data_IF_968108787408
#
_entry.id   IF_968108787408
#
_cell.length_a   1.000
_cell.length_b   1.000
_cell.length_c   1.000
_cell.angle_alpha   90.00
_cell.angle_beta   90.00
_cell.angle_gamma   90.00
#
_symmetry.space_group_name_H-M   'P 1'
#
loop_
_entity.id
_entity.type
_entity.pdbx_description
1 polymer ?
#
# COMPACT_ATOMS: atom_id res chain seq x y z
N UNK A 1 -35.69 0.13 -21.87
CA UNK A 1 -34.59 1.36 -21.12
C UNK A 1 -33.60 0.78 -20.70
N UNK A 2 -31.99 0.97 -20.83
CA UNK A 2 -31.16 0.66 -20.77
C UNK A 2 -31.14 1.37 -19.14
N UNK A 3 -30.38 0.88 -18.47
CA UNK A 3 -30.07 1.17 -16.82
C UNK A 3 -29.01 2.72 -16.74
N UNK A 4 -28.74 2.78 -15.60
CA UNK A 4 -27.73 3.87 -15.42
C UNK A 4 -26.65 3.34 -15.66
N UNK A 5 -25.78 3.45 -16.65
CA UNK A 5 -24.10 3.15 -16.06
C UNK A 5 -23.47 4.03 -15.15
N UNK A 6 -22.94 3.44 -14.17
CA UNK A 6 -22.33 4.24 -12.84
C UNK A 6 -21.11 4.56 -13.62
N UNK A 7 -21.01 6.20 -13.70
CA UNK A 7 -19.74 6.64 -14.00
C UNK A 7 -18.93 6.67 -12.78
N UNK A 8 -17.64 6.09 -12.49
CA UNK A 8 -16.57 6.20 -11.76
C UNK A 8 -15.87 7.06 -12.05
N UNK A 9 -15.68 7.78 -12.59
CA UNK A 9 -14.49 8.65 -13.09
C UNK A 9 -14.92 10.07 -12.77
N UNK A 10 -15.00 10.42 -11.70
CA UNK A 10 -14.74 12.00 -11.23
C UNK A 10 -15.07 11.73 -9.71
N UNK A 11 -13.72 11.38 -8.97
CA UNK A 11 -13.15 12.96 -7.54
C UNK A 11 -12.98 14.03 -8.28
N UNK A 12 -13.88 14.68 -7.44
CA UNK A 12 -14.12 16.14 -7.56
C UNK A 12 -12.88 16.19 -6.16
N UNK A 13 -11.87 17.36 -6.83
CA UNK A 13 -10.40 17.87 -6.53
C UNK A 13 -11.05 18.89 -6.02
N UNK A 14 -11.48 18.33 -4.81
CA UNK A 14 -12.06 20.06 -4.21
C UNK A 14 -11.26 20.65 -3.27
N UNK A 15 -10.31 21.76 -3.53
CA UNK A 15 -8.96 22.36 -2.93
C UNK A 15 -8.89 22.73 -1.68
N UNK A 16 -9.66 21.98 -1.04
CA UNK A 16 -10.19 22.98 1.22
C UNK A 16 -9.56 21.22 1.51
N UNK A 17 -9.93 20.23 0.83
CA UNK A 17 -9.40 19.03 2.00
C UNK A 17 -8.42 19.03 2.43
N UNK A 18 -8.06 19.26 3.82
CA UNK A 18 -6.77 19.42 4.95
C UNK A 18 -6.96 17.62 5.24
N UNK A 19 -7.82 16.81 4.66
CA UNK A 19 -7.76 15.15 4.76
C UNK A 19 -6.44 14.35 4.54
N UNK A 20 -6.43 13.69 5.30
CA UNK A 20 -5.36 12.23 4.93
C UNK A 20 -6.16 11.24 4.13
N UNK A 21 -6.02 11.07 2.72
CA UNK A 21 -6.39 9.94 1.66
C UNK A 21 -5.70 8.65 2.63
N UNK A 22 -6.95 7.80 2.30
CA UNK A 22 -6.41 6.58 2.66
C UNK A 22 -6.97 4.86 1.67
N UNK A 23 -5.67 4.82 0.85
CA UNK A 23 -6.48 3.59 0.17
C UNK A 23 -6.38 2.47 0.47
N UNK A 24 -7.49 1.53 0.90
CA UNK A 24 -7.26 -0.06 0.86
C UNK A 24 -7.25 -0.90 -0.38
N UNK A 25 -6.25 -1.55 -0.54
CA UNK A 25 -6.58 -2.29 -1.66
C UNK A 25 -6.85 -4.44 -1.54
N UNK A 26 -7.46 -4.32 -1.72
CA UNK A 26 -7.91 -5.80 -1.46
C UNK A 26 -6.59 -6.67 -2.22
N UNK A 27 -6.37 -7.84 -1.69
CA UNK A 27 -5.62 -9.25 -2.39
C UNK A 27 -6.15 -9.69 -3.52
N UNK A 28 -7.40 -9.93 -3.74
CA UNK A 28 -8.17 -10.69 -4.59
C UNK A 28 -7.83 -8.93 -6.35
N UNK A 29 -7.92 -8.10 -5.95
CA UNK A 29 -7.20 -6.84 -6.73
C UNK A 29 -5.95 -6.91 -7.08
N UNK A 30 -5.15 -6.73 -6.00
CA UNK A 30 -3.76 -7.10 -6.36
C UNK A 30 -3.61 -8.41 -6.87
N UNK A 31 -4.07 -9.61 -7.04
CA UNK A 31 -3.60 -10.86 -7.53
C UNK A 31 -4.39 -10.34 -9.03
N UNK A 32 -5.21 -9.77 -10.06
CA UNK A 32 -5.76 -9.66 -11.34
C UNK A 32 -4.67 -8.73 -11.83
N UNK A 33 -3.18 -7.72 -11.04
CA UNK A 33 -2.74 -7.06 -11.77
C UNK A 33 -1.24 -7.65 -11.61
N UNK A 34 -0.52 -7.40 -13.09
CA UNK A 34 0.76 -7.89 -13.50
C UNK A 34 1.67 -7.01 -12.12
N UNK A 35 2.97 -7.59 -12.04
CA UNK A 35 4.09 -6.83 -10.74
C UNK A 35 4.31 -5.38 -11.40
N UNK A 36 4.41 -5.30 -12.46
CA UNK A 36 4.85 -3.85 -12.70
C UNK A 36 3.68 -2.75 -12.95
N UNK A 37 1.99 -3.19 -12.98
CA UNK A 37 0.66 -2.33 -12.64
C UNK A 37 0.92 -2.58 -10.94
N UNK A 38 0.48 -3.10 -10.33
CA UNK A 38 1.10 -3.61 -8.85
C UNK A 38 1.77 -1.85 -8.31
N UNK A 39 3.28 -2.17 -8.78
CA UNK A 39 4.03 -1.18 -8.51
C UNK A 39 3.55 0.34 -8.74
N UNK A 40 3.47 0.92 -10.11
CA UNK A 40 2.80 1.85 -10.93
C UNK A 40 1.27 2.03 -9.71
N UNK A 41 0.57 1.00 -9.66
CA UNK A 41 -0.76 1.80 -8.38
C UNK A 41 -0.54 2.27 -7.32
N UNK A 42 0.32 1.32 -6.43
CA UNK A 42 0.96 2.11 -5.38
C UNK A 42 1.68 3.54 -5.36
N UNK A 43 2.39 3.56 -6.77
CA UNK A 43 3.52 5.00 -6.98
C UNK A 43 2.45 6.07 -7.26
N UNK A 44 1.37 5.39 -8.10
CA UNK A 44 0.36 6.94 -8.07
C UNK A 44 -0.15 7.35 -7.37
N UNK A 45 -0.74 6.22 -6.33
CA UNK A 45 -1.29 6.66 -4.87
C UNK A 45 -0.42 7.07 -3.91
N UNK A 46 0.69 7.18 -3.40
CA UNK A 46 1.90 7.86 -2.97
C UNK A 46 2.34 8.84 -3.14
N UNK A 47 2.61 9.38 -4.75
CA UNK A 47 2.76 10.81 -4.84
C UNK A 47 2.16 11.64 -5.15
N UNK A 48 0.67 11.45 -4.89
CA UNK A 48 -0.63 12.35 -4.74
C UNK A 48 -0.53 12.58 -3.31
N UNK A 49 0.00 12.28 -2.45
CA UNK A 49 0.26 12.20 -1.20
C UNK A 49 -0.62 11.12 -0.46
N UNK A 50 -1.06 10.05 -1.13
CA UNK A 50 -1.99 8.87 -0.15
C UNK A 50 -1.78 8.33 0.50
N UNK A 51 -2.18 7.10 1.76
CA UNK A 51 -1.26 6.54 2.18
C UNK A 51 -1.72 4.86 1.55
N UNK A 52 -0.88 4.06 1.15
CA UNK A 52 -1.97 2.98 0.40
C UNK A 52 -1.78 2.18 1.70
N UNK A 53 -3.08 1.01 1.86
CA UNK A 53 -3.08 -0.13 2.75
C UNK A 53 -3.47 -1.43 1.58
N UNK A 54 -2.13 -2.50 1.58
CA UNK A 54 -2.28 -3.82 1.06
C UNK A 54 -2.95 -4.58 2.06
N UNK A 55 -4.22 -5.47 1.78
CA UNK A 55 -4.47 -6.19 2.77
C UNK A 55 -3.78 -7.94 2.32
N UNK A 56 -3.04 -8.08 1.39
CA UNK A 56 -1.95 -9.07 1.06
C UNK A 56 -0.81 -8.55 0.55
N UNK A 57 0.54 -8.60 1.22
CA UNK A 57 1.71 -7.83 0.96
C UNK A 57 2.29 -7.68 -0.81
N UNK A 58 2.96 -7.38 -1.19
CA UNK A 58 4.18 -7.38 -1.92
C UNK A 58 4.77 -8.58 -1.87
N UNK A 59 5.32 -9.60 -2.93
CA UNK A 59 5.90 -10.29 -3.08
C UNK A 59 7.79 -10.20 -2.88
N UNK A 60 8.27 -10.56 -2.37
CA UNK A 60 9.96 -10.05 -2.06
C UNK A 60 10.53 -9.26 -3.18
N UNK A 61 10.19 -10.00 -4.37
CA UNK A 61 10.42 -9.10 -5.89
C UNK A 61 10.16 -8.50 -6.31
N UNK A 62 8.62 -8.49 -6.04
CA UNK A 62 7.76 -6.71 -6.08
C UNK A 62 8.32 -5.90 -5.13
N UNK A 63 8.61 -6.46 -3.82
CA UNK A 63 8.74 -5.48 -3.13
C UNK A 63 10.42 -4.76 -3.54
N UNK A 64 10.96 -5.39 -3.88
CA UNK A 64 12.14 -4.79 -4.23
C UNK A 64 12.64 -4.07 -5.51
N UNK A 65 11.31 -4.59 -6.20
CA UNK A 65 11.34 -3.94 -7.84
C UNK A 65 10.33 -2.38 -7.26
N UNK A 66 9.46 -2.21 -6.13
CA UNK A 66 8.95 -1.29 -6.07
C UNK A 66 10.14 -0.48 -5.32
N UNK A 67 11.14 -0.82 -4.34
CA UNK A 67 12.18 0.03 -4.18
C UNK A 67 12.77 0.64 -5.48
N UNK A 68 13.49 -0.10 -6.49
CA UNK A 68 14.10 0.28 -7.47
C UNK A 68 13.44 1.28 -8.08
N UNK A 69 12.07 1.07 -8.53
CA UNK A 69 11.30 2.11 -9.38
C UNK A 69 11.11 3.42 -8.43
N UNK A 70 10.92 3.74 -6.96
CA UNK A 70 10.99 4.62 -6.01
C UNK A 70 12.23 5.43 -6.44
N UNK A 71 13.51 4.87 -5.93
CA UNK A 71 14.92 5.53 -6.71
C UNK A 71 14.57 6.05 -8.01
N UNK A 72 14.06 5.72 -8.99
CA UNK A 72 14.00 6.47 -9.81
C UNK A 72 13.00 7.24 -10.39
N UNK A 73 11.93 7.59 -9.37
CA UNK A 73 10.95 8.59 -9.97
C UNK A 73 11.13 9.41 -8.33
N UNK A 74 12.00 9.65 -7.42
CA UNK A 74 12.08 10.56 -6.08
C UNK A 74 12.49 11.69 -7.19
N UNK A 75 12.18 13.16 -6.73
CA UNK A 75 12.69 14.37 -6.95
C UNK A 75 12.73 14.60 -5.63
N UNK A 76 13.39 15.94 -5.65
CA UNK A 76 13.64 16.82 -4.10
C UNK A 76 12.30 17.71 -4.07
N UNK A 77 11.87 18.23 -5.12
CA UNK A 77 10.52 19.09 -4.74
C UNK A 77 9.37 18.41 -4.97
N UNK A 78 9.56 16.95 -5.68
CA UNK A 78 8.18 16.84 -6.14
C UNK A 78 7.68 15.19 -5.07
N UNK A 79 8.83 14.29 -5.25
CA UNK A 79 7.97 13.00 -4.52
C UNK A 79 9.27 12.68 -3.55
N UNK A 80 9.90 12.73 -2.45
CA UNK A 80 10.55 12.17 -2.00
C UNK A 80 11.04 10.92 -1.59
N UNK A 81 10.18 9.91 -2.00
CA UNK A 81 9.67 8.55 -1.75
C UNK A 81 8.88 7.87 -0.89
N UNK A 82 9.63 6.75 -0.75
CA UNK A 82 8.02 5.85 0.22
C UNK A 82 8.99 5.18 1.36
N UNK A 83 7.60 5.26 2.45
CA UNK A 83 7.77 4.28 3.34
C UNK A 83 7.09 2.93 3.60
N UNK A 84 7.91 1.67 3.66
CA UNK A 84 6.73 0.70 3.58
C UNK A 84 6.75 0.37 5.19
N UNK A 85 6.09 -0.43 5.88
CA UNK A 85 5.48 -1.11 7.25
C UNK A 85 4.31 -2.50 6.56
N UNK A 86 5.01 -3.94 6.84
CA UNK A 86 4.74 -4.60 6.78
C UNK A 86 4.34 -5.39 8.08
N UNK A 87 2.92 -5.89 8.56
CA UNK A 87 2.50 -6.71 9.70
C UNK A 87 1.67 -8.28 9.21
N UNK A 88 2.53 -8.86 10.09
CA UNK A 88 2.13 -10.40 9.56
C UNK A 88 0.76 -10.23 10.47
N UNK A 89 -0.01 -11.05 9.66
CA UNK A 89 -1.35 -11.66 10.05
C UNK A 89 -1.46 -12.70 10.97
N UNK A 90 -2.18 -12.71 12.34
CA UNK A 90 -1.97 -13.66 13.39
C UNK A 90 -2.70 -14.91 12.66
N UNK A 91 -1.66 -16.51 12.31
CA UNK A 91 -2.25 -17.24 11.72
C UNK A 91 -3.32 -17.75 12.66
N UNK A 92 -4.61 -17.69 12.16
CA UNK A 92 -5.79 -18.65 12.59
C UNK A 92 -5.75 -20.15 12.32
N UNK A 93 -4.72 -20.79 13.13
CA UNK A 93 -4.44 -22.34 13.33
C UNK A 93 -3.61 -22.90 11.76
N UNK A 94 -2.73 -23.67 12.48
CA UNK A 94 -1.96 -25.42 11.94
C UNK A 94 -1.53 -24.90 10.15
N UNK A 95 -0.94 -23.91 10.10
CA UNK A 95 -0.36 -23.91 8.79
C UNK A 95 1.47 -23.89 8.72
N UNK A 96 1.84 -23.56 10.20
CA UNK A 96 3.30 -22.95 9.84
C UNK A 96 4.19 -23.47 9.50
N UNK A 97 3.90 -24.64 9.42
CA UNK A 97 5.56 -25.75 9.73
C UNK A 97 5.78 -26.03 8.24
N UNK A 98 4.54 -26.68 7.30
CA UNK A 98 4.75 -27.02 5.87
C UNK A 98 5.33 -26.28 5.11
N UNK A 99 4.45 -25.12 5.29
CA UNK A 99 4.85 -24.00 3.95
C UNK A 99 6.05 -23.27 3.95
N UNK A 100 6.85 -23.26 5.52
CA UNK A 100 7.84 -22.85 5.43
C UNK A 100 8.69 -23.78 4.73
N UNK A 101 8.99 -25.06 4.98
CA UNK A 101 9.89 -26.08 4.67
C UNK A 101 9.36 -25.75 2.62
N UNK A 102 7.99 -25.50 2.37
CA UNK A 102 7.67 -25.70 0.68
C UNK A 102 8.65 -24.37 0.41
N UNK A 103 8.78 -22.87 0.78
CA UNK A 103 8.73 -22.28 0.33
C UNK A 103 8.22 -21.00 0.23
N UNK A 104 6.89 -21.22 0.77
CA UNK A 104 5.95 -20.58 0.60
C UNK A 104 5.50 -19.46 1.54
N UNK A 105 6.17 -18.32 1.53
CA UNK A 105 5.68 -17.31 2.69
C UNK A 105 4.51 -17.27 2.56
N UNK A 106 3.43 -16.98 3.34
CA UNK A 106 2.03 -16.90 3.41
C UNK A 106 2.28 -15.18 3.09
N UNK A 107 1.84 -14.73 1.57
CA UNK A 107 1.42 -13.31 1.57
C UNK A 107 0.48 -12.42 2.23
N UNK A 108 0.03 -12.90 3.43
CA UNK A 108 -1.04 -12.49 3.99
C UNK A 108 -0.44 -11.83 5.17
N UNK A 109 0.15 -10.82 4.64
CA UNK A 109 0.43 -9.84 5.57
C UNK A 109 0.54 -8.07 5.21
N UNK A 110 -0.22 -7.78 5.74
CA UNK A 110 -0.97 -6.50 5.63
C UNK A 110 0.17 -5.23 5.67
N UNK A 111 0.51 -4.62 4.45
CA UNK A 111 1.33 -4.01 4.16
C UNK A 111 0.87 -1.97 4.01
N UNK A 112 1.40 -1.47 4.99
CA UNK A 112 0.86 0.10 4.94
C UNK A 112 2.31 0.18 4.04
N UNK A 113 1.79 1.67 3.03
CA UNK A 113 3.02 2.40 2.10
C UNK A 113 2.39 3.69 1.76
N UNK A 114 3.44 4.88 1.88
CA UNK A 114 3.08 6.11 2.02
C UNK A 114 4.22 6.79 1.72
N UNK A 115 4.27 8.71 1.76
CA UNK A 115 5.02 9.30 1.47
C UNK A 115 6.35 9.47 2.22
N UNK A 116 7.07 9.51 2.34
CA UNK A 116 8.46 9.25 3.43
C UNK A 116 8.65 10.84 3.96
N UNK A 117 8.10 11.65 3.23
CA UNK A 117 7.92 13.07 4.17
C UNK A 117 6.43 13.33 5.39
N UNK A 118 5.90 12.18 5.29
CA UNK A 118 4.85 12.16 6.06
C UNK A 118 4.20 11.53 6.91
N UNK A 119 4.87 10.13 7.05
CA UNK A 119 4.45 8.36 7.89
C UNK A 119 5.52 9.30 9.13
N UNK A 120 5.71 9.29 10.14
CA UNK A 120 6.08 9.28 11.17
C UNK A 120 4.94 7.68 12.18
N UNK A 121 5.78 6.38 11.94
CA UNK A 121 5.46 5.62 13.13
C UNK A 121 5.34 5.38 14.81
N UNK A 122 4.29 6.13 15.49
CA UNK A 122 4.21 6.03 16.58
C UNK A 122 4.05 5.50 17.55
N UNK A 123 3.82 3.93 17.14
CA UNK A 123 3.27 3.48 18.36
C UNK A 123 3.00 1.51 17.13
N UNK A 124 3.93 0.77 17.83
CA UNK A 124 3.75 -0.47 17.11
C UNK A 124 3.49 -1.90 18.17
N UNK A 125 2.50 -2.05 18.44
CA UNK A 125 1.67 -3.37 19.19
C UNK A 125 1.19 -4.47 18.18
N UNK A 126 1.32 -5.61 18.87
CA UNK A 126 0.71 -6.57 17.79
C UNK A 126 -0.56 -6.78 17.62
N UNK A 127 -1.23 -5.67 17.55
CA UNK A 127 -2.86 -5.66 17.66
C UNK A 127 -3.10 -4.17 16.60
N UNK A 128 -2.21 -2.94 17.07
CA UNK A 128 -2.36 -1.52 16.13
C UNK A 128 -1.27 -1.00 15.91
N UNK A 129 -1.42 -0.71 14.26
CA UNK A 129 -0.51 0.43 13.98
C UNK A 129 -0.85 1.83 14.44
N UNK A 130 -0.06 2.67 14.75
CA UNK A 130 -0.58 4.01 14.70
C UNK A 130 0.66 4.78 14.33
N UNK A 131 0.10 5.23 12.71
CA UNK A 131 1.20 6.29 12.21
C UNK A 131 0.34 8.04 12.58
N UNK A 132 1.07 8.31 12.55
CA UNK A 132 0.73 10.22 12.76
C UNK A 132 0.91 10.57 11.48
N UNK A 133 0.40 11.03 11.02
CA UNK A 133 0.34 11.77 9.29
C UNK A 133 0.52 13.39 9.96
N UNK A 134 1.16 14.43 9.67
CA UNK A 134 1.75 15.58 9.76
C UNK A 134 0.84 16.34 8.62
N UNK A 135 0.16 17.27 9.28
CA UNK A 135 -0.56 18.65 8.43
C UNK A 135 0.81 19.44 8.12
N UNK A 136 0.59 20.08 6.74
CA UNK A 136 1.26 21.56 6.22
C UNK A 136 0.89 22.50 7.11
#
# INVERSE_FOLDING_TARGET
MPGPKANVDAADDDPDDDGVRIDMISGARMEGLTGMEKIRLILDGVRDGNIVILEEGLSPDEESKLIEVTMTEISPDDFTGIEIETYPKAEAGDQSFLDKLMGRESTQKLTVIGPANRIETLHKDENLISTLVSRK
#
